data_IF_443233263200
#
_entry.id   IF_443233263200
#
_cell.length_a   1.000
_cell.length_b   1.000
_cell.length_c   1.000
_cell.angle_alpha   90.00
_cell.angle_beta   90.00
_cell.angle_gamma   90.00
#
_symmetry.space_group_name_H-M   'P 1'
#
loop_
_entity.id
_entity.type
_entity.pdbx_description
1 polymer ?
#
# COMPACT_ATOMS: atom_id res chain seq x y z
N UNK A 1 29.13 2.10 -22.18
CA UNK A 1 27.92 1.96 -23.46
C UNK A 1 27.41 0.59 -22.74
N UNK A 2 28.50 -0.78 -22.29
CA UNK A 2 27.96 -2.56 -22.53
C UNK A 2 27.58 -2.13 -21.43
N UNK A 3 28.30 -1.24 -20.01
CA UNK A 3 27.79 -1.40 -18.67
C UNK A 3 26.21 -1.03 -18.63
N UNK A 4 26.07 0.10 -19.32
CA UNK A 4 24.48 1.02 -19.48
C UNK A 4 23.47 0.17 -19.66
N UNK A 5 23.76 -0.66 -21.12
CA UNK A 5 23.08 -1.58 -21.33
C UNK A 5 22.34 -2.70 -20.47
N UNK A 6 23.93 -3.71 -20.08
CA UNK A 6 23.53 -4.60 -19.09
C UNK A 6 22.73 -3.84 -17.62
N UNK A 7 22.88 -2.35 -17.08
CA UNK A 7 21.70 -2.51 -16.16
C UNK A 7 20.87 -1.90 -16.86
N UNK A 8 20.40 -1.18 -18.03
CA UNK A 8 18.81 -0.92 -17.94
C UNK A 8 17.85 -2.61 -18.05
N UNK A 9 18.47 -3.14 -18.89
CA UNK A 9 18.16 -4.54 -19.02
C UNK A 9 17.54 -5.45 -17.68
N UNK A 10 18.69 -5.10 -16.68
CA UNK A 10 18.58 -5.79 -14.98
C UNK A 10 17.31 -4.74 -14.09
N UNK A 11 17.09 -3.73 -15.08
CA UNK A 11 16.64 -2.75 -13.95
C UNK A 11 15.27 -2.97 -14.59
N UNK A 12 14.96 -3.62 -15.55
CA UNK A 12 13.92 -3.54 -16.53
C UNK A 12 13.24 -4.80 -15.67
N UNK A 13 14.10 -6.00 -15.80
CA UNK A 13 13.83 -7.45 -15.60
C UNK A 13 13.45 -6.98 -13.80
N UNK A 14 14.00 -6.14 -13.51
CA UNK A 14 13.63 -5.96 -11.91
C UNK A 14 12.06 -5.03 -11.28
N UNK A 15 12.02 -4.23 -12.56
CA UNK A 15 10.59 -3.65 -12.50
C UNK A 15 9.15 -4.77 -12.67
N UNK A 16 9.84 -5.79 -13.85
CA UNK A 16 8.94 -6.51 -13.81
C UNK A 16 8.33 -7.70 -12.50
N UNK A 17 9.83 -8.05 -12.22
CA UNK A 17 9.37 -8.88 -10.63
C UNK A 17 9.04 -8.68 -9.91
N UNK A 18 9.09 -6.99 -9.82
CA UNK A 18 8.76 -6.05 -8.19
C UNK A 18 7.14 -5.82 -8.89
N UNK A 19 6.56 -5.98 -9.85
CA UNK A 19 5.43 -5.94 -10.20
C UNK A 19 4.08 -7.53 -9.81
N UNK A 20 4.81 -8.17 -10.41
CA UNK A 20 4.48 -9.67 -10.21
C UNK A 20 4.19 -9.62 -8.73
N UNK A 21 5.06 -9.67 -8.08
CA UNK A 21 5.64 -9.57 -6.49
C UNK A 21 3.94 -8.85 -6.13
N UNK A 22 4.15 -7.61 -6.14
CA UNK A 22 2.89 -6.66 -5.86
C UNK A 22 1.30 -7.42 -6.02
N UNK A 23 1.59 -8.20 -7.54
CA UNK A 23 -0.17 -8.41 -8.12
C UNK A 23 -0.11 -10.22 -7.03
N UNK A 24 0.85 -10.94 -6.65
CA UNK A 24 0.30 -12.13 -5.98
C UNK A 24 -0.02 -11.96 -4.95
N UNK A 25 0.91 -10.94 -3.54
CA UNK A 25 0.57 -10.78 -2.77
C UNK A 25 -0.98 -9.29 -2.27
N UNK A 26 -1.02 -9.43 -3.25
CA UNK A 26 -2.26 -8.52 -3.49
C UNK A 26 -3.29 -8.80 -3.49
N UNK A 27 -3.96 -10.18 -5.02
CA UNK A 27 -4.82 -11.17 -4.10
C UNK A 27 -4.42 -11.76 -3.04
N UNK A 28 -3.60 -12.29 -2.76
CA UNK A 28 -3.57 -13.19 -0.92
C UNK A 28 -4.35 -12.11 -0.06
N UNK A 29 -3.48 -10.87 0.22
CA UNK A 29 -4.34 -10.07 1.40
C UNK A 29 -5.37 -9.49 1.07
N UNK A 30 -5.78 -9.63 -0.25
CA UNK A 30 -7.55 -9.16 -0.20
C UNK A 30 -8.46 -10.23 -0.53
N UNK A 31 -7.77 -11.69 -0.17
CA UNK A 31 -8.69 -12.72 -0.03
C UNK A 31 -9.24 -12.39 1.67
N UNK A 32 -7.97 -12.74 2.19
CA UNK A 32 -7.71 -12.53 3.63
C UNK A 32 -8.68 -11.61 4.42
N UNK A 33 -8.69 -10.23 4.18
CA UNK A 33 -9.70 -9.14 4.31
C UNK A 33 -10.73 -9.41 3.87
N UNK A 34 -11.27 -10.10 2.33
CA UNK A 34 -12.09 -10.05 2.11
C UNK A 34 -13.27 -11.28 2.91
N UNK A 35 -12.49 -12.59 2.95
CA UNK A 35 -13.43 -13.14 3.70
C UNK A 35 -13.38 -13.21 5.25
N UNK A 36 -12.20 -12.77 5.95
CA UNK A 36 -12.08 -12.24 7.19
C UNK A 36 -13.07 -11.33 7.55
N UNK A 37 -13.55 -10.07 7.01
CA UNK A 37 -14.51 -8.53 7.05
C UNK A 37 -15.51 -8.69 6.96
N UNK A 38 -15.65 -9.55 5.14
CA UNK A 38 -16.78 -9.07 4.49
C UNK A 38 -17.35 -10.94 4.17
N UNK A 39 -16.84 -11.20 4.47
CA UNK A 39 -17.24 -13.00 4.31
C UNK A 39 -17.78 -13.27 2.96
N UNK A 40 -17.09 -12.59 2.03
CA UNK A 40 -17.31 -12.79 1.03
C UNK A 40 -16.08 -13.62 -0.07
N UNK A 41 -16.55 -15.10 -0.65
CA UNK A 41 -16.11 -15.70 -1.09
C UNK A 41 -16.40 -15.13 -2.77
N UNK A 42 -15.82 -14.77 -3.44
CA UNK A 42 -15.23 -14.17 -5.12
C UNK A 42 -14.17 -15.19 -5.40
N UNK A 43 -14.53 -15.62 -6.57
CA UNK A 43 -13.68 -16.02 -7.65
C UNK A 43 -12.22 -15.83 -7.96
N UNK A 44 -11.06 -16.29 -7.89
CA UNK A 44 -9.89 -15.87 -7.73
C UNK A 44 -9.72 -14.80 -9.18
N UNK A 45 -10.24 -15.23 -10.31
CA UNK A 45 -9.85 -14.75 -11.38
C UNK A 45 -10.53 -13.40 -11.32
N UNK A 46 -11.98 -13.34 -11.15
CA UNK A 46 -13.00 -12.19 -10.97
C UNK A 46 -12.17 -10.85 -10.17
N UNK A 47 -11.96 -11.62 -8.88
CA UNK A 47 -11.44 -10.60 -7.85
C UNK A 47 -10.08 -9.61 -8.69
N UNK A 48 -9.48 -10.30 -9.45
CA UNK A 48 -8.13 -9.97 -9.76
C UNK A 48 -8.39 -9.42 -11.03
N UNK A 49 -9.53 -9.63 -11.76
CA UNK A 49 -9.82 -8.31 -12.84
C UNK A 49 -10.36 -7.31 -12.09
N UNK A 50 -11.62 -7.37 -11.17
CA UNK A 50 -11.97 -5.94 -10.36
C UNK A 50 -11.20 -5.56 -9.56
N UNK A 51 -9.91 -5.80 -9.32
CA UNK A 51 -9.19 -5.07 -8.23
C UNK A 51 -8.28 -4.11 -9.10
N UNK A 52 -7.58 -5.28 -11.17
CA UNK A 52 -6.91 -4.77 -11.70
C UNK A 52 -7.97 -3.22 -12.49
N UNK A 53 -9.25 -3.85 -12.68
CA UNK A 53 -10.38 -2.46 -13.52
C UNK A 53 -9.86 -1.64 -12.49
N UNK A 54 -10.42 -1.51 -11.21
CA UNK A 54 -10.10 -0.60 -9.89
C UNK A 54 -9.31 0.25 -10.00
N UNK A 55 -8.01 -0.30 -10.09
CA UNK A 55 -6.58 0.50 -10.32
C UNK A 55 -6.57 0.81 -11.00
N UNK A 56 -6.31 0.53 -12.49
CA UNK A 56 -5.83 0.94 -14.03
C UNK A 56 -7.09 2.16 -14.52
N UNK A 57 -8.00 2.09 -14.58
CA UNK A 57 -9.55 2.93 -14.47
C UNK A 57 -9.17 4.26 -14.46
N UNK A 58 -8.95 5.11 -13.37
CA UNK A 58 -8.68 6.01 -12.66
C UNK A 58 -7.00 6.35 -13.49
N UNK A 59 -5.98 5.64 -13.25
CA UNK A 59 -4.88 6.17 -14.13
C UNK A 59 -4.89 6.50 -15.74
N UNK A 60 -5.17 5.60 -15.74
CA UNK A 60 -5.96 5.81 -17.90
C UNK A 60 -6.53 7.05 -18.33
N UNK A 61 -7.43 6.71 -17.03
CA UNK A 61 -8.46 8.67 -17.23
C UNK A 61 -7.36 9.62 -16.59
N UNK A 62 -7.02 9.84 -15.92
CA UNK A 62 -6.26 10.71 -15.33
C UNK A 62 -4.57 11.13 -16.28
N UNK A 63 -4.19 10.28 -16.79
CA UNK A 63 -3.35 10.22 -17.86
C UNK A 63 -3.82 10.54 -19.00
N UNK A 64 -4.99 10.24 -19.55
CA UNK A 64 -5.31 10.25 -21.02
C UNK A 64 -6.11 11.66 -21.26
N UNK A 65 -6.02 12.34 -19.89
CA UNK A 65 -6.82 13.91 -20.00
C UNK A 65 -5.56 15.11 -19.73
N UNK A 66 -4.54 14.26 -18.95
CA UNK A 66 -3.62 15.66 -18.81
C UNK A 66 -2.22 15.03 -18.72
N UNK A 67 -1.99 13.91 -19.39
CA UNK A 67 -0.65 13.69 -20.00
C UNK A 67 0.76 13.23 -19.06
N UNK A 68 1.80 12.75 -19.45
CA UNK A 68 2.92 12.13 -18.78
C UNK A 68 3.01 12.29 -17.32
N UNK A 69 2.93 13.73 -17.04
CA UNK A 69 3.78 14.71 -16.35
C UNK A 69 2.74 13.93 -14.98
N UNK A 70 1.00 13.49 -14.85
CA UNK A 70 0.06 12.52 -13.80
C UNK A 70 0.65 11.35 -13.37
N UNK A 71 1.79 10.87 -13.57
CA UNK A 71 2.00 9.60 -13.19
C UNK A 71 2.35 9.86 -12.04
N UNK A 72 3.81 10.62 -11.46
CA UNK A 72 4.49 11.38 -10.34
C UNK A 72 2.69 11.89 -9.39
N UNK A 73 1.60 12.28 -9.91
CA UNK A 73 0.80 12.69 -9.25
C UNK A 73 -0.05 11.51 -8.57
N UNK A 74 -0.28 10.65 -9.59
CA UNK A 74 -0.87 9.42 -9.41
C UNK A 74 0.10 8.20 -8.59
N UNK A 75 1.15 8.37 -8.33
CA UNK A 75 2.07 7.68 -7.10
C UNK A 75 1.88 8.49 -5.64
N UNK A 76 2.20 10.03 -5.86
CA UNK A 76 1.44 10.68 -5.00
C UNK A 76 0.58 10.45 -4.05
N UNK A 77 -0.64 10.38 -5.23
CA UNK A 77 -1.87 10.11 -4.37
C UNK A 77 -2.01 7.96 -4.04
N UNK A 78 -1.16 7.39 -4.61
CA UNK A 78 -1.23 6.35 -3.90
C UNK A 78 -0.98 6.38 -2.39
N UNK A 79 0.56 7.19 -2.24
CA UNK A 79 1.19 7.32 -1.26
C UNK A 79 0.02 7.88 0.32
N UNK A 80 -0.97 8.84 -0.05
CA UNK A 80 -1.72 9.52 0.91
C UNK A 80 -2.72 8.59 0.84
N UNK A 81 -3.13 7.29 0.10
CA UNK A 81 -3.73 6.21 0.81
C UNK A 81 -3.52 5.73 1.52
N UNK A 82 -1.97 4.94 1.46
CA UNK A 82 -1.41 4.06 1.98
C UNK A 82 -1.00 4.90 3.96
N UNK A 83 -0.38 5.99 3.76
CA UNK A 83 -0.33 6.45 4.94
C UNK A 83 -1.48 6.81 6.38
N UNK A 84 -2.86 6.57 5.33
CA UNK A 84 -3.84 7.10 5.98
C UNK A 84 -4.43 5.30 6.25
N UNK A 85 -3.75 4.48 5.74
CA UNK A 85 -4.74 2.84 5.54
C UNK A 85 -3.53 2.43 6.92
N UNK A 86 -1.82 2.81 7.02
CA UNK A 86 -0.90 2.33 7.29
C UNK A 86 -1.22 2.08 9.05
N UNK A 87 -1.63 3.33 9.86
CA UNK A 87 -2.11 3.09 11.13
C UNK A 87 -3.36 2.24 11.70
N UNK A 88 -4.16 2.53 10.53
CA UNK A 88 -5.43 1.65 11.15
C UNK A 88 -5.14 0.20 10.82
N UNK A 89 -4.36 -0.53 10.21
CA UNK A 89 -3.81 -1.61 10.49
C UNK A 89 -2.90 -1.97 11.46
N UNK A 90 -1.95 -0.77 12.07
CA UNK A 90 -1.14 -1.05 12.83
C UNK A 90 -1.29 -1.31 14.20
N UNK A 91 -2.20 -0.60 14.78
CA UNK A 91 -2.47 -0.05 15.89
C UNK A 91 -3.81 -1.28 16.44
N UNK A 92 -4.77 -2.08 15.53
CA UNK A 92 -5.48 -3.34 15.66
C UNK A 92 -4.23 -4.43 16.09
N UNK A 93 -3.32 -4.39 14.99
CA UNK A 93 -2.62 -5.69 15.61
C UNK A 93 -1.77 -6.14 16.31
N UNK A 94 -1.21 -4.46 16.69
CA UNK A 94 -0.47 -4.30 18.36
C UNK A 94 -1.41 -4.44 19.29
N UNK A 95 -2.64 -4.12 19.27
CA UNK A 95 -3.55 -4.36 20.05
C UNK A 95 -3.95 -5.59 20.63
N UNK A 96 -4.27 -6.46 19.41
CA UNK A 96 -4.71 -7.80 19.57
C UNK A 96 -3.21 -8.83 19.83
N UNK A 97 -1.94 -8.20 19.30
CA UNK A 97 -0.56 -9.23 19.68
C UNK A 97 -0.77 -8.74 21.53
N UNK A 98 -1.00 -7.38 21.71
CA UNK A 98 -0.96 -6.84 23.25
C UNK A 98 -1.56 -8.15 24.25
N UNK A 99 -2.58 -8.84 23.95
CA UNK A 99 -3.89 -8.88 24.80
C UNK A 99 -3.22 -10.29 24.98
N UNK A 100 -2.97 -10.58 26.23
CA UNK A 100 -2.93 -11.69 26.82
C UNK A 100 -4.37 -12.83 26.84
N UNK A 101 -5.44 -12.58 26.55
CA UNK A 101 -6.18 -13.25 26.27
C UNK A 101 -6.83 -13.52 25.27
N UNK A 102 -6.30 -13.20 24.16
CA UNK A 102 -6.35 -13.72 22.76
C UNK A 102 -4.46 -14.15 22.12
N UNK A 103 -3.52 -14.14 22.95
CA UNK A 103 -2.25 -14.86 22.90
C UNK A 103 -1.71 -15.84 23.96
N UNK A 104 -2.69 -15.84 24.85
CA UNK A 104 -2.21 -17.15 25.94
C UNK A 104 -0.69 -16.33 26.26
N UNK A 105 0.01 -18.18 26.23
CA UNK A 105 1.28 -17.94 26.96
C UNK A 105 2.06 -17.67 25.46
N UNK A 106 1.66 -16.81 24.71
CA UNK A 106 3.18 -16.35 23.64
C UNK A 106 2.38 -15.28 23.37
N UNK A 107 1.91 -14.45 24.49
CA UNK A 107 1.97 -12.98 24.31
C UNK A 107 3.46 -12.09 24.15
N UNK A 108 3.31 -11.27 23.24
CA UNK A 108 4.61 -10.72 22.71
C UNK A 108 5.57 -10.07 24.03
N UNK A 109 6.43 -10.46 24.21
CA UNK A 109 7.34 -9.64 25.56
C UNK A 109 7.35 -8.13 25.63
N UNK A 110 8.19 -7.94 26.57
CA UNK A 110 7.48 -6.50 26.87
C UNK A 110 8.42 -5.97 26.03
N UNK A 111 9.70 -6.08 25.91
CA UNK A 111 10.76 -5.12 24.69
C UNK A 111 9.63 -5.34 23.35
N UNK A 112 9.42 -6.23 22.51
CA UNK A 112 8.90 -6.55 21.63
C UNK A 112 7.53 -5.40 20.81
N UNK A 113 6.85 -5.70 22.29
CA UNK A 113 5.82 -4.47 22.51
C UNK A 113 6.12 -3.21 22.74
N UNK A 114 7.08 -2.44 23.20
CA UNK A 114 7.78 -1.60 23.86
C UNK A 114 8.29 -0.42 21.96
N UNK A 115 9.06 -1.93 21.38
CA UNK A 115 9.57 -1.79 20.06
C UNK A 115 8.30 -1.49 19.13
N UNK A 116 7.72 -2.36 19.05
CA UNK A 116 6.52 -2.23 18.06
C UNK A 116 5.73 -1.39 18.56
N UNK A 117 4.96 -0.85 19.35
CA UNK A 117 4.24 0.41 19.81
C UNK A 117 4.86 2.13 19.28
N UNK A 118 6.67 1.38 20.02
CA UNK A 118 7.70 3.02 19.25
C UNK A 118 7.50 2.74 18.07
N UNK A 119 7.57 2.07 17.03
CA UNK A 119 7.67 1.99 15.38
C UNK A 119 6.80 2.33 14.68
N UNK A 120 5.02 2.17 15.28
CA UNK A 120 4.11 2.76 15.07
C UNK A 120 3.84 3.68 15.28
N UNK A 121 4.47 4.54 16.30
CA UNK A 121 3.90 6.00 16.89
C UNK A 121 5.01 6.85 15.87
N UNK A 122 6.10 6.70 16.00
CA UNK A 122 7.29 7.27 14.63
C UNK A 122 6.84 6.76 13.39
N UNK A 123 6.20 5.92 12.97
CA UNK A 123 5.79 5.81 11.35
C UNK A 123 4.72 6.94 11.07
N UNK A 124 3.64 6.46 12.16
CA UNK A 124 2.53 7.46 12.11
C UNK A 124 2.58 9.14 12.57
N UNK A 125 3.70 9.42 13.31
CA UNK A 125 4.14 11.04 13.23
C UNK A 125 4.81 10.71 12.24
N UNK A 126 5.49 10.13 11.05
CA UNK A 126 6.22 10.56 9.73
C UNK A 126 4.88 10.61 8.85
N UNK A 127 4.57 9.75 8.86
CA UNK A 127 3.01 9.22 7.80
C UNK A 127 2.12 11.07 7.89
N UNK A 128 2.28 10.80 8.96
CA UNK A 128 1.16 12.90 9.26
C UNK A 128 1.97 13.62 8.81
N UNK A 129 3.09 13.70 9.51
CA UNK A 129 4.01 15.29 8.85
C UNK A 129 4.37 15.08 7.48
N UNK A 130 4.29 14.42 6.72
CA UNK A 130 4.51 14.31 5.28
C UNK A 130 3.06 14.26 4.78
N UNK A 131 1.89 14.12 5.50
CA UNK A 131 0.60 13.91 4.62
C UNK A 131 0.15 15.62 3.99
N UNK A 132 0.40 16.57 4.63
CA UNK A 132 -0.01 18.27 4.06
C UNK A 132 0.58 18.35 3.03
N UNK A 133 1.85 17.71 2.45
CA UNK A 133 2.50 18.10 1.47
C UNK A 133 1.86 17.08 0.19
N UNK A 134 1.58 16.04 0.74
CA UNK A 134 0.87 15.11 -0.24
C UNK A 134 -0.42 15.36 -0.80
N UNK A 135 -0.82 15.94 0.33
CA UNK A 135 -2.65 15.91 -0.03
C UNK A 135 -2.73 17.48 -0.62
N UNK A 136 -1.43 18.15 -0.14
CA UNK A 136 -1.73 19.60 -1.18
C UNK A 136 -1.51 19.15 -2.67
N UNK A 137 -0.18 18.76 -3.20
CA UNK A 137 -0.47 17.87 -4.12
C UNK A 137 -1.08 17.17 -4.81
N UNK A 138 -2.19 16.29 -4.10
CA UNK A 138 -2.77 15.32 -4.19
C UNK A 138 -4.39 16.23 -5.06
N UNK A 139 -5.03 17.53 -3.99
CA UNK A 139 -6.05 18.69 -4.41
C UNK A 139 -5.60 19.30 -5.23
N UNK A 140 -3.90 19.24 -5.87
CA UNK A 140 -3.84 20.29 -6.99
C UNK A 140 -4.59 19.17 -8.30
N UNK A 141 -4.02 17.97 -8.14
CA UNK A 141 -4.39 16.90 -9.04
C UNK A 141 -5.93 16.77 -8.67
N UNK A 142 -6.58 16.88 -8.23
CA UNK A 142 -8.11 16.50 -8.15
C UNK A 142 -8.67 17.60 -8.97
N UNK A 143 -8.62 18.74 -8.76
CA UNK A 143 -8.98 20.10 -8.81
C UNK A 143 -8.26 20.71 -10.25
N UNK A 144 -7.56 20.24 -11.22
CA UNK A 144 -6.95 20.41 -12.31
C UNK A 144 -6.14 22.39 -12.59
N UNK A 145 -5.65 22.57 -11.69
CA UNK A 145 -4.52 23.42 -12.09
C UNK A 145 -2.94 23.03 -11.99
#
# INVERSE_FOLDING_TARGET
>A
LLATAAASTLFVIALLASGQSSTITGTLAGQVVMEGFMHWRIRPWMRRLLTRTVAILPAVIIIGVRGESSVTDLLTLSQVVLALQLPLAMFPLLHFTSSSRRMGSWKSGRFLLLAGWGSAILITAMDLWGLPDSIRTAWLVIVGN
#
